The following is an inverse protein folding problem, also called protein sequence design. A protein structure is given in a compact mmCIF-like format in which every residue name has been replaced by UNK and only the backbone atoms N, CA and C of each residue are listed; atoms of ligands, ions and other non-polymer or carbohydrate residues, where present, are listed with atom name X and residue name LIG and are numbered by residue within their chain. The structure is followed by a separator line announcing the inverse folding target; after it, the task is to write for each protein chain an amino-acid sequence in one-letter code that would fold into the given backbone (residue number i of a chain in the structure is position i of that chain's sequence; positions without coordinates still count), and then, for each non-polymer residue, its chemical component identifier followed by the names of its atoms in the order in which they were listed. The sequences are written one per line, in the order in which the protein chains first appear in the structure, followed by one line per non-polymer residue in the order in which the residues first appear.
data_IF_749477940105
#
_entry.id   IF_749477940105
#
_cell.length_a   1.000
_cell.length_b   1.000
_cell.length_c   1.000
_cell.angle_alpha   90.00
_cell.angle_beta   90.00
_cell.angle_gamma   90.00
#
_symmetry.space_group_name_H-M   'P 1'
#
loop_
_entity.id
_entity.type
_entity.pdbx_description
1 polymer ?
#
# COMPACT_ATOMS: atom_id res chain seq x y z
N UNK A 1 -7.35 -9.24 -3.67
CA UNK A 1 -6.03 -9.00 -4.47
C UNK A 1 -4.68 -8.80 -3.53
N UNK A 2 -3.88 -9.94 -3.50
CA UNK A 2 -2.73 -9.75 -2.16
C UNK A 2 -1.57 -8.98 -2.15
N UNK A 3 -1.17 -7.61 -1.54
CA UNK A 3 0.21 -6.89 -1.43
C UNK A 3 0.76 -7.05 -0.74
N UNK A 4 2.37 -7.58 -0.81
CA UNK A 4 3.19 -7.32 -0.19
C UNK A 4 3.11 -5.39 0.94
N UNK A 5 3.26 -5.85 2.37
CA UNK A 5 3.54 -4.36 2.83
C UNK A 5 4.47 -3.81 2.11
N UNK A 6 5.58 -4.01 2.42
CA UNK A 6 7.13 -3.56 1.43
C UNK A 6 6.60 -3.23 0.58
N UNK A 7 5.49 -3.65 -0.64
CA UNK A 7 5.28 -2.33 -1.89
C UNK A 7 4.71 -1.52 -1.19
N UNK A 8 3.93 -1.37 -0.38
CA UNK A 8 2.71 -0.16 0.12
C UNK A 8 4.13 0.38 0.83
N UNK A 9 4.77 -0.03 1.49
CA UNK A 9 5.64 1.59 2.22
C UNK A 9 6.75 1.84 1.43
N UNK A 10 6.79 0.92 -0.03
CA UNK A 10 7.95 1.67 -1.11
C UNK A 10 7.17 2.78 -1.46
N UNK A 11 6.21 2.63 -1.74
CA UNK A 11 4.69 3.56 -2.74
C UNK A 11 5.03 4.68 -1.88
N UNK A 12 4.97 4.67 -0.07
CA UNK A 12 4.57 5.90 0.59
C UNK A 12 5.84 6.77 0.72
N UNK A 13 7.06 5.83 0.61
CA UNK A 13 8.60 6.41 0.79
C UNK A 13 8.60 7.29 -0.35
N UNK A 14 8.10 6.29 -1.50
CA UNK A 14 8.72 7.19 -3.34
C UNK A 14 7.94 8.59 -3.38
N UNK A 15 7.03 8.38 -2.22
CA UNK A 15 5.62 9.73 -2.93
C UNK A 15 6.53 10.61 -1.59
N UNK A 16 7.31 10.49 -0.75
CA UNK A 16 7.72 11.45 -0.11
C UNK A 16 6.75 11.28 1.46
N UNK A 17 6.34 10.40 1.43
CA UNK A 17 5.11 10.41 2.36
C UNK A 17 6.03 9.12 3.77
N UNK A 18 7.11 9.69 4.02
CA UNK A 18 7.99 8.69 5.09
C UNK A 18 7.10 8.19 6.78
N UNK A 19 6.95 9.29 6.94
CA UNK A 19 6.13 9.57 8.24
C UNK A 19 4.80 8.36 8.19
N UNK A 20 4.38 8.33 6.93
CA UNK A 20 2.96 7.50 6.74
C UNK A 20 3.13 6.24 6.87
N UNK A 21 4.58 5.99 5.95
CA UNK A 21 4.96 4.42 5.75
C UNK A 21 5.99 3.91 6.75
N UNK A 22 6.23 4.71 8.08
CA UNK A 22 6.53 4.19 9.35
C UNK A 22 5.10 3.36 9.77
N UNK A 23 4.33 4.64 10.31
CA UNK A 23 2.63 4.08 10.57
C UNK A 23 2.68 2.85 9.96
N UNK A 24 2.16 2.96 8.63
CA UNK A 24 1.46 2.11 8.01
C UNK A 24 2.66 0.52 8.00
N UNK A 25 3.85 0.36 8.24
CA UNK A 25 4.62 -0.74 8.50
C UNK A 25 4.42 -1.04 10.09
N UNK A 26 4.04 -0.29 10.73
CA UNK A 26 3.63 -0.88 12.21
C UNK A 26 1.37 -1.52 12.06
N UNK A 27 0.96 -0.91 11.62
CA UNK A 27 -0.68 -0.73 11.46
C UNK A 27 -1.08 -2.29 10.33
N UNK A 28 -0.14 -2.05 9.33
CA UNK A 28 -0.21 -3.20 8.23
C UNK A 28 0.41 -4.98 8.27
N UNK A 29 -0.88 -5.56 7.75
CA UNK A 29 -0.27 -6.95 8.11
C UNK A 29 0.59 -6.82 7.06
N UNK A 30 1.44 -8.31 7.19
CA UNK A 30 2.76 -8.86 6.14
C UNK A 30 2.31 -8.80 4.94
N UNK A 31 0.95 -9.10 4.63
CA UNK A 31 -0.11 -9.53 3.50
C UNK A 31 -1.50 -8.25 3.48
N UNK A 32 -1.70 -7.33 2.89
CA UNK A 32 -2.21 -6.82 2.50
C UNK A 32 -3.60 -7.00 1.44
N UNK A 33 -4.65 -7.38 1.66
CA UNK A 33 -5.79 -8.12 1.15
C UNK A 33 -6.74 -7.05 0.32
N UNK A 34 -6.54 -6.44 -0.88
CA UNK A 34 -7.25 -5.58 -1.47
C UNK A 34 -9.09 -5.69 -1.57
N UNK A 35 -9.38 -7.12 -1.46
CA UNK A 35 -10.42 -7.64 -1.35
C UNK A 35 -10.97 -7.75 0.16
N UNK A 36 -10.49 -7.41 1.29
CA UNK A 36 -11.01 -7.26 2.37
C UNK A 36 -11.61 -5.82 2.78
N UNK A 37 -12.57 -5.72 3.31
CA UNK A 37 -12.91 -4.21 3.54
C UNK A 37 -11.96 -3.58 4.44
N UNK A 38 -11.82 -4.36 5.89
CA UNK A 38 -11.09 -3.81 6.92
C UNK A 38 -9.34 -3.47 6.31
N UNK A 39 -8.58 -4.23 5.71
CA UNK A 39 -7.56 -3.48 5.08
C UNK A 39 -7.76 -2.47 3.80
N UNK A 40 -8.80 -2.47 3.25
CA UNK A 40 -8.61 -1.16 2.18
C UNK A 40 -9.16 -0.17 2.75
N UNK A 41 -9.99 -0.34 3.87
CA UNK A 41 -9.77 1.29 5.09
C UNK A 41 -8.53 1.22 5.14
N UNK A 42 -7.72 0.22 6.00
CA UNK A 42 -6.32 0.73 6.12
C UNK A 42 -5.47 1.51 4.81
N UNK A 43 -5.54 0.54 3.73
CA UNK A 43 -5.08 1.23 2.86
C UNK A 43 -5.43 3.08 2.43
N UNK A 44 -6.63 3.04 2.56
CA UNK A 44 -7.12 4.37 1.96
C UNK A 44 -6.85 5.78 3.17
N UNK A 45 -6.58 5.30 4.35
CA UNK A 45 -5.82 5.97 5.21
C UNK A 45 -5.06 6.75 5.00
N UNK A 46 -4.02 5.56 4.52
CA UNK A 46 -2.73 6.29 4.34
C UNK A 46 -2.69 6.94 2.65
N UNK A 47 -3.88 7.13 1.91
CA UNK A 47 -4.14 7.75 0.44
C UNK A 47 -3.32 6.43 -0.29
N UNK A 48 -3.15 5.30 -0.48
CA UNK A 48 -2.46 4.19 -0.70
C UNK A 48 -4.28 3.54 -1.56
N UNK A 49 -3.86 3.53 -2.86
CA UNK A 49 -5.00 2.85 -3.84
C UNK A 49 -4.35 1.95 -4.30
N UNK A 50 -4.92 0.82 -4.19
CA UNK A 50 -4.46 -0.72 -4.88
C UNK A 50 -4.72 -0.75 -6.37
N UNK A 51 -5.47 0.11 -6.97
CA UNK A 51 -5.28 0.30 -8.49
C UNK A 51 -3.91 0.85 -8.81
N UNK A 52 -3.37 1.77 -7.79
CA UNK A 52 -2.21 2.59 -8.32
C UNK A 52 -0.70 2.07 -7.73
N UNK A 53 -1.11 0.67 -7.02
CA UNK A 53 -0.01 -0.13 -6.55
C UNK A 53 0.89 -0.65 -8.02
N UNK A 54 2.12 -0.45 -8.23
CA UNK A 54 2.58 -0.88 -9.65
C UNK A 54 2.78 -2.41 -9.98
N UNK A 55 1.78 -3.31 -8.72
CA UNK A 55 1.94 -4.95 -9.21
C UNK A 55 0.74 -5.00 -9.99
N UNK A 56 -0.02 -3.72 -10.52
CA UNK A 56 -1.56 -3.75 -10.26
C UNK A 56 -1.66 -3.93 -12.53
N UNK A 57 -0.63 -2.77 -12.89
CA UNK A 57 -0.81 -2.71 -14.46
C UNK A 57 0.76 -1.92 -14.65
N UNK A 58 1.29 -2.59 -15.67
CA UNK A 58 1.98 -1.85 -16.71
C UNK A 58 3.18 -0.66 -15.94
N UNK A 59 4.10 -1.45 -15.63
CA UNK A 59 6.04 -1.04 -15.88
C UNK A 59 5.42 -0.68 -17.47
N UNK A 60 5.13 0.30 -17.87
CA UNK A 60 5.15 0.96 -19.65
C UNK A 60 5.31 2.47 -20.08
N UNK A 61 6.60 2.75 -19.98
CA UNK A 61 6.96 3.63 -20.77
C UNK A 61 6.13 4.98 -21.28
#
# INVERSE_FOLDING_TARGET
MKIDKDQILELLRGQGKHDEADQAGQELPDQVDTDDDEHRGLLGRFGVDPGNLPGGLGTLL
#
